data_IF_594230214905
#
_entry.id   IF_594230214905
#
_cell.length_a   1.000
_cell.length_b   1.000
_cell.length_c   1.000
_cell.angle_alpha   90.00
_cell.angle_beta   90.00
_cell.angle_gamma   90.00
#
_symmetry.space_group_name_H-M   'P 1'
#
loop_
_entity.id
_entity.type
_entity.pdbx_description
1 polymer ?
#
# COMPACT_ATOMS: atom_id res chain seq x y z
N UNK A 1 77.11 -20.02 45.70
CA UNK A 1 76.37 -20.92 46.01
C UNK A 1 75.17 -20.77 45.15
N UNK A 2 74.51 -21.86 44.44
CA UNK A 2 73.43 -21.57 43.44
C UNK A 2 72.61 -23.17 43.67
N UNK A 3 71.72 -23.21 44.75
CA UNK A 3 70.84 -24.04 45.12
C UNK A 3 69.98 -23.98 45.59
N UNK A 4 69.19 -23.36 45.33
CA UNK A 4 67.56 -22.71 45.92
C UNK A 4 66.41 -23.11 45.11
N UNK A 5 66.22 -23.44 43.25
CA UNK A 5 64.98 -23.95 42.61
C UNK A 5 65.68 -24.58 41.84
N UNK A 6 64.88 -25.68 42.08
CA UNK A 6 65.19 -27.39 41.58
C UNK A 6 64.21 -26.88 40.10
N UNK A 7 64.28 -27.26 38.77
CA UNK A 7 63.54 -27.11 37.80
C UNK A 7 62.10 -27.82 38.06
N UNK A 8 61.12 -26.80 37.52
CA UNK A 8 59.84 -28.37 37.74
C UNK A 8 59.76 -29.61 37.28
N UNK A 9 59.29 -29.99 38.37
CA UNK A 9 58.99 -31.83 38.01
C UNK A 9 57.97 -31.97 36.62
N UNK A 10 58.40 -32.52 36.27
CA UNK A 10 57.43 -33.31 34.88
C UNK A 10 56.29 -34.04 35.69
N UNK A 11 55.06 -33.28 35.47
CA UNK A 11 53.79 -33.46 35.88
C UNK A 11 53.62 -34.77 36.00
N UNK A 12 53.25 -35.76 36.98
CA UNK A 12 52.63 -36.82 36.62
C UNK A 12 52.13 -37.65 35.56
N UNK A 13 51.97 -38.42 34.67
CA UNK A 13 51.03 -38.82 33.55
C UNK A 13 50.00 -39.26 33.77
N UNK A 14 49.16 -38.47 33.48
CA UNK A 14 48.15 -39.38 34.37
C UNK A 14 47.35 -40.49 33.30
N UNK A 15 47.51 -41.71 33.33
CA UNK A 15 46.95 -42.40 32.56
C UNK A 15 45.66 -42.77 32.49
N UNK A 16 44.87 -41.49 32.28
CA UNK A 16 43.54 -41.33 31.54
C UNK A 16 43.35 -42.90 30.62
N UNK A 17 42.93 -43.75 31.00
CA UNK A 17 42.31 -44.54 29.75
C UNK A 17 41.88 -44.20 28.64
N UNK A 18 42.10 -44.60 27.19
CA UNK A 18 41.39 -43.55 25.82
C UNK A 18 40.21 -43.13 26.09
N UNK A 19 39.10 -44.35 26.26
CA UNK A 19 38.06 -44.40 26.34
C UNK A 19 37.65 -43.31 27.88
N UNK A 20 38.19 -42.90 28.35
CA UNK A 20 37.94 -41.88 29.83
C UNK A 20 38.23 -40.54 29.07
N UNK A 21 39.70 -40.56 28.19
CA UNK A 21 39.98 -39.53 27.85
C UNK A 21 39.15 -38.83 26.91
N UNK A 22 38.89 -39.71 25.84
CA UNK A 22 37.78 -39.21 24.97
C UNK A 22 36.57 -38.99 25.52
N UNK A 23 35.54 -39.46 27.00
CA UNK A 23 34.47 -39.37 27.42
C UNK A 23 34.56 -37.65 27.92
N UNK A 24 36.16 -37.15 28.16
CA UNK A 24 36.69 -36.29 29.63
C UNK A 24 36.07 -35.26 28.64
N UNK A 25 36.72 -35.27 27.28
CA UNK A 25 36.73 -34.05 26.10
C UNK A 25 35.44 -34.01 25.63
N UNK A 26 34.61 -34.73 25.41
CA UNK A 26 33.09 -34.62 24.87
C UNK A 26 32.53 -34.00 25.91
N UNK A 27 32.85 -34.13 27.33
CA UNK A 27 31.89 -33.20 28.00
C UNK A 27 32.57 -32.26 28.75
N UNK A 28 33.89 -31.95 28.39
CA UNK A 28 34.01 -30.46 28.13
C UNK A 28 33.55 -29.65 26.86
N UNK A 29 33.67 -30.31 25.74
CA UNK A 29 33.06 -29.41 24.57
C UNK A 29 31.34 -29.14 24.82
N UNK A 30 30.56 -30.09 25.76
CA UNK A 30 29.15 -29.85 25.34
C UNK A 30 29.14 -28.46 26.49
N UNK A 31 30.02 -29.06 27.70
CA UNK A 31 29.60 -27.74 29.13
C UNK A 31 30.39 -26.24 28.56
N UNK A 32 31.18 -26.78 27.70
CA UNK A 32 31.74 -25.33 27.29
C UNK A 32 30.66 -24.58 26.01
N UNK A 33 29.81 -25.55 25.59
CA UNK A 33 28.87 -25.06 24.34
C UNK A 33 27.66 -24.72 24.93
N UNK A 34 27.20 -24.98 25.91
CA UNK A 34 26.72 -24.21 27.12
C UNK A 34 26.48 -23.50 27.74
N UNK A 35 28.06 -22.87 27.91
CA UNK A 35 28.22 -21.61 28.70
C UNK A 35 27.80 -20.57 27.67
N UNK A 36 28.58 -21.22 26.54
CA UNK A 36 28.51 -20.07 25.21
C UNK A 36 26.58 -19.57 25.05
N UNK A 37 26.32 -20.55 25.27
CA UNK A 37 24.45 -20.47 24.85
C UNK A 37 23.89 -19.43 25.65
N UNK A 38 24.21 -19.45 26.91
CA UNK A 38 23.91 -18.98 28.14
C UNK A 38 24.34 -17.50 27.93
N UNK A 39 25.81 -17.62 28.07
CA UNK A 39 26.40 -16.10 27.80
C UNK A 39 25.82 -15.10 26.46
N UNK A 40 25.23 -16.20 25.30
CA UNK A 40 25.04 -15.42 24.05
C UNK A 40 23.22 -15.29 24.33
N UNK A 41 22.67 -15.46 25.27
CA UNK A 41 21.23 -15.09 25.37
C UNK A 41 21.11 -14.05 25.17
N UNK A 42 20.36 -13.56 24.29
CA UNK A 42 20.25 -11.53 23.88
C UNK A 42 19.16 -10.96 25.34
N UNK A 43 19.93 -10.08 25.28
CA UNK A 43 19.53 -9.37 26.37
C UNK A 43 17.75 -9.07 26.00
N UNK A 44 16.91 -9.03 27.00
CA UNK A 44 15.48 -9.21 26.44
C UNK A 44 15.42 -7.51 25.73
N UNK A 45 15.16 -7.77 24.36
CA UNK A 45 14.78 -6.38 23.66
C UNK A 45 13.22 -5.93 23.82
N UNK A 46 13.42 -5.12 25.23
CA UNK A 46 12.33 -4.39 25.21
C UNK A 46 11.51 -3.58 23.90
N UNK A 47 10.71 -3.95 23.30
CA UNK A 47 10.17 -3.37 22.02
C UNK A 47 9.53 -1.52 22.52
N UNK A 48 10.25 -0.80 22.52
CA UNK A 48 9.54 0.59 22.66
C UNK A 48 8.19 0.50 21.64
N UNK A 49 7.48 0.36 22.22
CA UNK A 49 5.97 0.86 21.81
C UNK A 49 5.44 1.61 23.17
N UNK A 50 5.31 2.77 22.02
CA UNK A 50 4.78 3.90 22.88
C UNK A 50 2.82 3.69 22.64
N UNK A 51 2.43 4.48 23.71
CA UNK A 51 0.61 4.03 24.22
C UNK A 51 0.35 4.67 22.73
N UNK A 52 0.83 4.98 22.04
CA UNK A 52 0.07 5.52 20.35
C UNK A 52 0.34 4.42 19.41
N UNK A 53 1.20 3.61 19.73
CA UNK A 53 1.62 2.68 18.26
C UNK A 53 0.77 1.37 19.21
N UNK A 54 0.70 1.11 20.64
CA UNK A 54 -0.13 -0.07 21.02
C UNK A 54 -1.71 0.27 20.62
N UNK A 55 -2.13 1.68 20.44
CA UNK A 55 -3.56 1.87 20.34
C UNK A 55 -4.57 2.24 19.05
N UNK A 56 -3.45 3.21 18.61
CA UNK A 56 -3.90 3.79 17.35
C UNK A 56 -3.11 3.34 16.19
N UNK A 57 -1.69 2.46 15.96
CA UNK A 57 -1.25 2.02 14.70
C UNK A 57 -1.35 0.67 14.94
N UNK A 58 -2.92 -0.52 15.47
CA UNK A 58 -3.22 -1.28 14.55
C UNK A 58 -3.37 -0.96 12.89
N UNK A 59 -2.72 -1.54 12.54
CA UNK A 59 -2.46 -1.24 11.11
C UNK A 59 -4.35 -2.24 10.91
N UNK A 60 -5.09 -1.15 10.05
CA UNK A 60 -6.34 -2.06 9.66
C UNK A 60 -5.59 -1.90 8.62
N UNK A 61 -5.31 -3.52 8.00
CA UNK A 61 -5.36 -3.95 6.88
C UNK A 61 -6.94 -4.14 6.53
N UNK A 62 -7.29 -2.78 6.01
CA UNK A 62 -8.61 -3.18 5.06
C UNK A 62 -8.15 -4.16 4.33
N UNK A 63 -8.53 -5.00 4.28
CA UNK A 63 -7.96 -5.95 3.22
C UNK A 63 -9.46 -5.77 2.61
N UNK A 64 -9.04 -4.78 1.28
CA UNK A 64 -9.51 -4.89 0.50
C UNK A 64 -9.85 -5.89 0.05
N UNK A 65 -11.33 -6.56 -0.44
CA UNK A 65 -11.59 -7.86 -0.76
C UNK A 65 -11.10 -7.65 -2.48
N UNK A 66 -10.01 -8.16 -2.77
CA UNK A 66 -9.56 -8.37 -3.70
C UNK A 66 -10.52 -8.33 -5.12
N UNK A 67 -12.23 -8.94 -4.71
CA UNK A 67 -12.82 -8.90 -5.80
C UNK A 67 -13.42 -7.87 -5.90
N UNK A 68 -13.28 -6.53 -4.64
CA UNK A 68 -13.92 -4.73 -5.24
C UNK A 68 -12.65 -4.47 -6.11
N UNK A 69 -11.76 -4.77 -6.13
CA UNK A 69 -10.92 -4.35 -7.57
C UNK A 69 -11.16 -4.36 -8.87
N UNK A 70 -11.21 -6.05 -9.24
CA UNK A 70 -11.57 -6.33 -10.57
C UNK A 70 -12.74 -6.14 -10.56
N UNK A 71 -14.14 -5.93 -9.62
CA UNK A 71 -14.92 -5.58 -10.28
C UNK A 71 -15.07 -3.74 -10.80
N UNK A 72 -14.28 -2.84 -9.70
CA UNK A 72 -14.45 -1.91 -10.31
C UNK A 72 -13.75 -1.02 -11.11
N UNK A 73 -12.36 -2.40 -11.88
CA UNK A 73 -11.63 -2.01 -12.86
C UNK A 73 -12.46 -2.41 -14.09
N UNK A 74 -13.41 -3.34 -14.25
CA UNK A 74 -13.96 -3.67 -14.87
C UNK A 74 -15.34 -2.61 -15.42
N UNK A 75 -15.97 -2.50 -14.55
CA UNK A 75 -16.84 -1.11 -14.35
C UNK A 75 -16.64 0.11 -14.78
N UNK A 76 -14.83 0.64 -14.30
CA UNK A 76 -14.20 1.54 -15.37
C UNK A 76 -14.24 1.58 -16.92
N UNK A 77 -13.61 0.33 -17.18
CA UNK A 77 -13.71 0.11 -18.70
C UNK A 77 -14.91 0.16 -19.37
N UNK A 78 -15.86 -0.45 -18.73
CA UNK A 78 -17.63 -0.54 -19.39
C UNK A 78 -17.91 1.21 -19.24
N UNK A 79 -18.18 1.46 -18.02
CA UNK A 79 -18.56 2.95 -17.98
C UNK A 79 -17.40 4.14 -17.44
N UNK A 80 -15.98 5.03 -18.45
CA UNK A 80 -15.43 5.66 -18.42
C UNK A 80 -15.81 6.72 -17.32
N UNK A 81 -15.22 7.17 -16.34
CA UNK A 81 -16.11 8.45 -15.22
C UNK A 81 -16.11 9.46 -16.06
N UNK A 82 -15.17 10.17 -17.30
CA UNK A 82 -15.51 10.96 -17.64
C UNK A 82 -16.02 11.02 -18.99
N UNK A 83 -16.70 10.21 -19.52
CA UNK A 83 -17.25 9.66 -21.32
C UNK A 83 -18.54 10.12 -20.71
N UNK A 84 -19.04 10.17 -19.83
CA UNK A 84 -20.70 10.47 -19.64
C UNK A 84 -21.11 12.33 -19.06
N UNK A 85 -21.55 13.06 -19.81
CA UNK A 85 -22.02 13.99 -18.70
C UNK A 85 -22.08 14.40 -17.70
N UNK A 86 -21.89 15.06 -16.92
CA UNK A 86 -22.19 15.12 -15.67
C UNK A 86 -23.67 14.94 -15.03
N UNK A 87 -24.37 13.90 -14.05
CA UNK A 87 -25.52 13.27 -13.81
C UNK A 87 -26.10 15.06 -12.95
N UNK A 88 -27.33 15.72 -13.34
CA UNK A 88 -27.46 16.61 -12.74
C UNK A 88 -29.43 16.19 -13.33
N UNK A 89 -29.82 17.21 -12.37
CA UNK A 89 -31.56 16.92 -12.61
C UNK A 89 -31.79 17.53 -14.20
N UNK A 90 -31.61 18.58 -14.73
CA UNK A 90 -31.58 19.21 -16.02
C UNK A 90 -31.13 18.02 -17.17
N UNK A 91 -30.10 17.20 -16.78
CA UNK A 91 -29.28 16.40 -18.33
C UNK A 91 -30.29 14.78 -17.47
N UNK A 92 -30.58 14.49 -16.96
CA UNK A 92 -31.83 13.60 -16.63
C UNK A 92 -32.99 14.02 -17.56
N UNK A 93 -33.52 14.77 -17.25
CA UNK A 93 -34.93 15.40 -17.77
C UNK A 93 -34.31 15.33 -19.96
N UNK A 94 -33.51 16.04 -20.44
CA UNK A 94 -32.99 15.96 -21.38
C UNK A 94 -33.18 14.53 -21.59
N UNK A 95 -32.29 13.75 -21.01
CA UNK A 95 -32.42 12.06 -21.34
C UNK A 95 -33.07 11.39 -21.51
N UNK A 96 -34.34 11.66 -20.64
CA UNK A 96 -35.54 11.17 -20.65
C UNK A 96 -36.19 11.99 -21.64
N UNK A 97 -36.31 12.67 -22.43
CA UNK A 97 -37.16 13.13 -23.57
C UNK A 97 -36.44 13.26 -24.65
N UNK A 98 -36.23 11.76 -25.09
CA UNK A 98 -34.68 11.69 -26.16
C UNK A 98 -35.23 12.22 -27.52
N UNK A 99 -34.25 12.67 -27.94
CA UNK A 99 -34.24 13.46 -29.16
C UNK A 99 -35.22 14.88 -29.19
N UNK A 100 -34.28 16.31 -29.13
CA UNK A 100 -34.90 17.60 -29.66
C UNK A 100 -36.01 17.79 -29.01
N UNK A 101 -37.16 17.28 -27.97
CA UNK A 101 -38.08 17.59 -27.87
C UNK A 101 -38.41 17.66 -26.11
N UNK A 102 -37.57 17.67 -25.58
CA UNK A 102 -36.67 18.43 -24.51
C UNK A 102 -37.35 19.78 -24.24
N UNK A 103 -38.66 20.76 -24.61
CA UNK A 103 -38.85 21.88 -24.31
C UNK A 103 -38.60 22.53 -22.76
N UNK A 104 -37.77 23.24 -22.03
CA UNK A 104 -38.30 23.56 -20.77
C UNK A 104 -38.39 25.01 -20.82
N UNK A 105 -39.47 25.85 -20.00
CA UNK A 105 -39.12 26.52 -20.33
C UNK A 105 -38.31 27.44 -20.00
N UNK A 106 -37.53 28.54 -21.16
CA UNK A 106 -36.09 29.11 -21.04
C UNK A 106 -34.87 29.00 -21.53
N UNK A 107 -35.20 27.82 -22.06
CA UNK A 107 -33.49 26.88 -22.90
C UNK A 107 -34.08 27.02 -24.31
N UNK A 108 -32.83 27.26 -25.23
CA UNK A 108 -32.82 26.94 -26.52
C UNK A 108 -32.55 26.04 -26.93
N UNK A 109 -33.70 25.20 -27.52
CA UNK A 109 -33.19 23.89 -28.37
C UNK A 109 -31.52 23.91 -28.69
N UNK A 110 -30.45 23.21 -28.65
CA UNK A 110 -29.42 22.99 -28.97
C UNK A 110 -29.72 21.46 -30.40
N UNK A 111 -28.86 21.78 -31.05
CA UNK A 111 -28.76 20.14 -32.33
C UNK A 111 -27.38 19.66 -32.03
N UNK A 112 -26.42 20.20 -31.13
CA UNK A 112 -25.62 19.46 -30.51
C UNK A 112 -25.89 19.08 -29.12
N UNK A 113 -25.61 17.49 -29.17
CA UNK A 113 -26.12 16.43 -27.80
C UNK A 113 -24.93 16.26 -26.95
N UNK A 114 -23.91 16.74 -27.32
CA UNK A 114 -22.63 16.87 -26.44
C UNK A 114 -23.41 18.13 -25.55
N UNK A 115 -23.54 19.29 -25.62
CA UNK A 115 -23.60 20.74 -25.17
C UNK A 115 -24.85 20.82 -25.05
N UNK A 116 -25.64 20.32 -24.28
CA UNK A 116 -27.22 20.75 -24.53
C UNK A 116 -27.45 22.21 -23.92
N UNK A 117 -26.70 22.90 -22.86
CA UNK A 117 -26.68 23.95 -22.58
C UNK A 117 -26.22 25.26 -22.94
N UNK A 118 -25.61 24.56 -24.07
CA UNK A 118 -25.02 25.72 -25.31
C UNK A 118 -25.70 27.16 -24.88
N UNK A 119 -25.63 28.01 -25.51
CA UNK A 119 -26.19 29.26 -25.43
C UNK A 119 -26.15 29.62 -26.60
N UNK A 120 -27.66 30.05 -27.27
CA UNK A 120 -27.89 30.03 -28.78
C UNK A 120 -28.39 31.47 -28.35
N UNK A 121 -27.75 32.34 -29.36
CA UNK A 121 -27.94 33.79 -29.77
C UNK A 121 -28.27 34.29 -30.80
N UNK A 122 -28.76 33.17 -31.47
CA UNK A 122 -28.79 33.84 -32.97
C UNK A 122 -30.14 34.60 -33.45
N UNK A 123 -30.97 34.35 -32.72
CA UNK A 123 -32.18 35.19 -32.72
C UNK A 123 -32.20 36.85 -31.76
N UNK A 124 -31.53 36.74 -31.02
CA UNK A 124 -31.02 38.42 -30.55
C UNK A 124 -30.04 38.68 -30.79
N UNK A 125 -29.10 38.43 -31.47
CA UNK A 125 -27.35 38.76 -32.10
C UNK A 125 -27.91 39.90 -33.26
N UNK A 126 -27.72 41.23 -33.29
CA UNK A 126 -27.80 42.22 -33.90
C UNK A 126 -27.77 41.85 -35.99
N UNK A 127 -28.77 41.91 -36.46
CA UNK A 127 -28.71 41.64 -37.56
C UNK A 127 -27.70 41.77 -38.66
N UNK A 128 -26.78 42.52 -38.62
CA UNK A 128 -24.99 43.04 -38.77
C UNK A 128 -23.91 41.64 -38.82
N UNK A 129 -24.09 41.19 -37.51
CA UNK A 129 -23.33 39.96 -37.48
C UNK A 129 -23.95 38.62 -37.98
N UNK A 130 -24.94 38.71 -38.21
CA UNK A 130 -25.81 37.52 -38.29
C UNK A 130 -25.56 37.23 -39.92
N UNK A 131 -25.72 37.96 -40.97
CA UNK A 131 -25.37 38.15 -42.49
C UNK A 131 -23.61 37.11 -42.63
N UNK A 132 -23.52 37.65 -41.82
CA UNK A 132 -22.03 37.74 -42.31
C UNK A 132 -21.39 35.99 -42.22
N UNK A 133 -22.03 35.27 -41.67
CA UNK A 133 -22.09 33.89 -41.17
C UNK A 133 -22.71 33.23 -42.36
N UNK A 134 -23.35 33.51 -43.17
CA UNK A 134 -24.08 33.02 -44.44
C UNK A 134 -23.02 32.69 -45.61
N UNK A 135 -21.88 32.88 -45.64
CA UNK A 135 -20.89 33.31 -47.17
C UNK A 135 -19.66 32.15 -46.48
N UNK A 136 -20.30 30.52 -46.71
CA UNK A 136 -19.37 29.48 -47.27
C UNK A 136 -20.37 28.62 -47.39
#
# INVERSE_FOLDING_TARGET
>A
MKATYPYPFQEERQYVGERRARIMKQLYDEAAEEIIRERNEPPPVEKYCTEYDGNYNSNIEVKKPEHEEETKKQLYEKYPLYTSPAMSYWNFQIEKFQRGNASFPGLTTSADLKNPFKRYSRFTKPISEVLDECNL
#
